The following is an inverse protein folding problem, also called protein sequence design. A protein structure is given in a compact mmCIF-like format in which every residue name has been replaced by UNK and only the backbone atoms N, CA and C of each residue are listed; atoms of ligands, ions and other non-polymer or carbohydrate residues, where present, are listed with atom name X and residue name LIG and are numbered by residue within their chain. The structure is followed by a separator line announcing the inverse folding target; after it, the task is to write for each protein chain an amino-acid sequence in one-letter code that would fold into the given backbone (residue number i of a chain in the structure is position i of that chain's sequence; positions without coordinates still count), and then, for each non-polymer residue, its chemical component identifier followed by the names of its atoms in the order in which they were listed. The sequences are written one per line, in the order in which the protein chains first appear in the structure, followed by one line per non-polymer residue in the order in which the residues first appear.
data_IF_014727572035
#
_entry.id   IF_014727572035
#
_cell.length_a   1.000
_cell.length_b   1.000
_cell.length_c   1.000
_cell.angle_alpha   90.00
_cell.angle_beta   90.00
_cell.angle_gamma   90.00
#
_symmetry.space_group_name_H-M   'P 1'
#
loop_
_entity.id
_entity.type
_entity.pdbx_description
1 polymer ?
#
# COMPACT_ATOMS: atom_id res chain seq x y z
N UNK A 1 16.42 -3.11 11.76
CA UNK A 1 17.34 -1.83 10.82
C UNK A 1 17.57 -1.06 11.78
N UNK A 2 18.96 -0.85 12.10
CA UNK A 2 18.98 0.24 13.82
C UNK A 2 20.34 1.11 12.78
N UNK A 3 19.71 2.02 12.13
CA UNK A 3 20.94 2.82 10.76
C UNK A 3 21.36 3.46 12.38
N UNK A 4 22.82 3.63 12.45
CA UNK A 4 23.25 4.94 13.44
C UNK A 4 23.95 5.70 13.04
N UNK A 5 23.68 6.18 11.94
CA UNK A 5 23.97 7.06 11.45
C UNK A 5 23.10 8.09 10.24
N UNK A 6 23.30 9.53 10.48
CA UNK A 6 21.71 10.52 10.92
C UNK A 6 22.24 10.69 8.86
N UNK A 7 23.25 10.22 8.41
CA UNK A 7 23.55 10.68 7.04
C UNK A 7 22.70 9.85 5.87
N UNK A 8 21.77 8.84 6.83
CA UNK A 8 21.19 7.87 5.93
C UNK A 8 19.60 8.83 5.67
N UNK A 9 19.36 8.94 7.00
CA UNK A 9 18.19 10.26 7.18
C UNK A 9 17.78 11.10 6.56
N UNK A 10 19.13 11.50 5.61
CA UNK A 10 18.68 13.06 5.28
C UNK A 10 19.11 12.75 3.74
N UNK A 11 18.96 11.44 2.80
CA UNK A 11 19.09 11.59 1.59
C UNK A 11 17.61 10.93 1.09
N UNK A 12 17.83 11.96 -0.06
CA UNK A 12 16.17 12.16 -0.89
C UNK A 12 15.50 11.33 -0.88
N UNK A 13 16.43 10.19 -1.46
CA UNK A 13 16.01 8.82 -1.33
C UNK A 13 15.30 7.71 -0.31
N UNK A 14 15.83 7.71 0.89
CA UNK A 14 15.63 7.41 2.08
C UNK A 14 14.19 7.31 1.94
N UNK A 15 13.40 8.03 1.75
CA UNK A 15 11.87 7.70 1.77
C UNK A 15 11.13 6.89 0.64
N UNK A 16 11.98 6.38 -0.62
CA UNK A 16 11.70 5.32 -1.27
C UNK A 16 12.06 3.82 -0.68
N UNK A 17 13.41 4.01 -0.04
CA UNK A 17 13.95 2.74 0.30
C UNK A 17 13.35 1.95 1.57
N UNK A 18 13.27 3.23 2.77
CA UNK A 18 11.93 3.06 3.34
C UNK A 18 10.34 2.32 3.50
N UNK A 19 10.04 3.08 2.22
CA UNK A 19 8.65 2.86 1.76
C UNK A 19 8.69 1.24 1.05
N UNK A 20 9.86 0.86 0.09
CA UNK A 20 9.87 -0.47 -0.56
C UNK A 20 10.24 -1.41 0.73
N UNK A 21 11.05 -1.37 1.72
CA UNK A 21 11.44 -2.25 2.71
C UNK A 21 10.03 -2.50 3.45
N UNK A 22 9.41 -1.16 3.80
CA UNK A 22 7.82 -2.04 4.63
C UNK A 22 6.96 -2.40 3.60
N UNK A 23 6.77 -2.47 2.69
CA UNK A 23 5.70 -2.81 1.60
C UNK A 23 6.37 -4.26 1.60
N UNK A 24 7.62 -4.50 1.26
CA UNK A 24 8.60 -5.72 1.12
C UNK A 24 8.41 -6.46 2.42
N UNK A 25 8.54 -6.04 3.34
CA UNK A 25 8.13 -6.32 4.73
C UNK A 25 6.62 -7.42 5.12
N UNK A 26 5.80 -6.24 4.77
CA UNK A 26 4.28 -6.45 4.81
C UNK A 26 4.01 -7.88 3.68
N UNK A 27 4.45 -7.77 2.51
CA UNK A 27 4.39 -8.66 1.52
C UNK A 27 4.89 -10.13 1.96
N UNK A 28 6.39 -10.20 2.63
CA UNK A 28 6.77 -11.80 2.34
C UNK A 28 6.25 -11.88 4.23
N UNK A 29 5.48 -11.17 5.02
CA UNK A 29 4.58 -11.79 6.15
C UNK A 29 3.36 -12.68 5.75
N UNK A 30 2.80 -11.72 4.96
CA UNK A 30 1.45 -12.11 3.90
C UNK A 30 1.29 -13.32 3.18
N UNK A 31 2.78 -13.70 2.44
CA UNK A 31 3.40 -14.65 1.50
C UNK A 31 3.06 -15.84 2.76
N UNK A 32 4.22 -15.46 3.47
CA UNK A 32 4.56 -16.73 4.52
C UNK A 32 3.09 -16.98 4.82
N UNK A 33 1.93 -16.15 6.02
CA UNK A 33 1.17 -16.88 6.15
C UNK A 33 0.31 -17.52 4.93
N UNK A 34 -0.08 -16.91 3.79
CA UNK A 34 -0.60 -17.85 3.07
C UNK A 34 -0.13 -19.31 2.66
N UNK A 35 1.08 -19.31 2.52
CA UNK A 35 2.02 -20.67 2.04
C UNK A 35 1.89 -21.70 3.57
N UNK A 36 1.33 -21.34 4.68
CA UNK A 36 1.51 -22.11 5.71
C UNK A 36 -0.02 -22.54 5.69
N UNK A 37 -0.81 -21.30 5.44
CA UNK A 37 -2.42 -22.49 5.59
C UNK A 37 -2.45 -22.89 4.65
N UNK A 38 -1.75 -22.68 3.61
CA UNK A 38 -2.30 -23.53 2.48
C UNK A 38 -1.78 -24.77 2.40
N UNK A 39 -0.45 -24.93 2.58
CA UNK A 39 0.09 -26.42 3.11
C UNK A 39 -0.63 -27.32 3.99
N UNK A 40 -1.46 -26.64 4.75
CA UNK A 40 -2.38 -27.09 5.88
C UNK A 40 -3.49 -27.55 5.10
N UNK A 41 -4.28 -27.39 4.46
CA UNK A 41 -5.25 -27.45 3.60
C UNK A 41 -4.91 -28.45 2.59
N UNK A 42 -3.95 -27.94 1.70
CA UNK A 42 -3.99 -28.63 0.55
C UNK A 42 -2.21 -28.94 0.39
N UNK A 43 -1.93 -29.77 -0.81
CA UNK A 43 -0.58 -30.26 -1.09
C UNK A 43 0.33 -28.39 -1.14
N UNK A 44 1.68 -28.77 -0.60
CA UNK A 44 2.40 -27.59 -0.52
C UNK A 44 2.71 -26.83 -1.96
N UNK A 45 2.56 -25.40 -1.77
CA UNK A 45 2.70 -24.92 -3.15
C UNK A 45 3.95 -24.74 -3.24
N UNK A 46 4.18 -25.39 -4.73
CA UNK A 46 5.14 -25.30 -6.24
C UNK A 46 5.19 -23.87 -6.58
N UNK A 47 7.20 -23.15 -6.74
CA UNK A 47 7.30 -22.68 -7.83
C UNK A 47 6.46 -22.35 -9.18
N UNK A 48 6.72 -23.67 -9.75
CA UNK A 48 6.20 -24.39 -10.88
C UNK A 48 4.36 -24.36 -11.01
N UNK A 49 3.66 -24.96 -9.67
CA UNK A 49 2.48 -24.55 -9.76
C UNK A 49 2.12 -23.41 -10.06
N UNK A 50 2.91 -22.12 -8.83
CA UNK A 50 2.58 -20.73 -9.58
C UNK A 50 2.95 -20.12 -10.61
N UNK A 51 3.82 -20.62 -11.32
CA UNK A 51 4.03 -19.88 -12.76
C UNK A 51 3.47 -20.57 -13.81
N UNK A 52 2.66 -22.12 -13.61
CA UNK A 52 2.02 -22.66 -14.42
C UNK A 52 0.39 -21.71 -14.41
N UNK A 53 -0.20 -21.77 -13.19
CA UNK A 53 -1.27 -20.77 -12.80
C UNK A 53 -1.20 -19.23 -13.38
N UNK A 54 -0.02 -18.31 -13.56
CA UNK A 54 0.22 -17.27 -14.16
C UNK A 54 0.54 -17.49 -15.47
N UNK A 55 1.01 -18.55 -16.03
CA UNK A 55 0.76 -18.86 -17.39
C UNK A 55 -0.78 -18.73 -18.25
N UNK A 56 -1.28 -19.75 -17.26
CA UNK A 56 -2.91 -20.18 -17.82
C UNK A 56 -3.96 -20.05 -17.08
N UNK A 57 -3.67 -18.49 -16.89
CA UNK A 57 -4.72 -17.61 -16.17
C UNK A 57 -6.24 -17.86 -16.39
N UNK A 58 -6.73 -18.20 -18.01
CA UNK A 58 -7.80 -18.67 -18.21
C UNK A 58 -8.33 -20.04 -17.52
N UNK A 59 -7.62 -20.85 -17.20
CA UNK A 59 -8.01 -22.15 -16.58
C UNK A 59 -8.67 -21.80 -15.26
N UNK A 60 -10.26 -22.26 -14.91
CA UNK A 60 -10.90 -21.89 -13.77
C UNK A 60 -10.07 -22.29 -12.59
N UNK A 61 -9.05 -23.27 -12.50
CA UNK A 61 -8.22 -23.61 -11.23
C UNK A 61 -7.38 -22.78 -10.54
N UNK A 62 -6.36 -22.11 -11.73
CA UNK A 62 -5.63 -21.43 -12.07
C UNK A 62 -5.93 -20.03 -11.34
N UNK A 63 -7.12 -19.69 -12.10
CA UNK A 63 -7.71 -18.24 -11.65
C UNK A 63 -8.58 -17.88 -10.11
N UNK A 64 -8.77 -19.50 -10.03
CA UNK A 64 -9.03 -19.54 -8.24
C UNK A 64 -7.80 -19.23 -7.27
N UNK A 65 -6.63 -20.10 -7.58
CA UNK A 65 -5.62 -19.75 -7.21
C UNK A 65 -4.93 -18.33 -6.87
N UNK A 66 -5.17 -17.88 -8.16
CA UNK A 66 -4.76 -16.02 -8.25
C UNK A 66 -5.48 -15.43 -7.19
N UNK A 67 -7.12 -16.18 -7.79
CA UNK A 67 -8.38 -14.93 -6.70
C UNK A 67 -7.74 -15.40 -4.90
N UNK A 68 -7.47 -16.39 -4.64
CA UNK A 68 -7.17 -16.82 -3.54
C UNK A 68 -6.00 -15.92 -2.57
N UNK A 69 -4.69 -15.91 -3.64
CA UNK A 69 -3.57 -15.38 -3.29
C UNK A 69 -3.96 -13.50 -3.36
N UNK A 70 -4.72 -13.17 -4.17
CA UNK A 70 -5.20 -11.65 -4.34
C UNK A 70 -5.78 -11.30 -2.85
N UNK A 71 -6.84 -12.18 -3.02
CA UNK A 71 -7.58 -11.56 -1.28
C UNK A 71 -6.80 -11.59 -0.07
N UNK A 72 -5.50 -12.25 0.07
CA UNK A 72 -4.90 -12.35 1.47
C UNK A 72 -3.92 -10.28 0.82
N UNK A 73 -3.40 -10.71 -0.53
CA UNK A 73 -2.66 -9.10 -0.71
C UNK A 73 -3.48 -7.95 -0.62
N UNK A 74 -4.60 -8.03 -0.79
CA UNK A 74 -5.67 -6.84 -0.73
C UNK A 74 -5.41 -6.15 1.22
N UNK A 75 -5.03 -7.21 1.59
CA UNK A 75 -4.63 -6.10 3.19
C UNK A 75 -3.11 -5.73 3.15
N UNK A 76 -2.38 -5.60 2.40
CA UNK A 76 -1.07 -4.87 2.05
C UNK A 76 -1.21 -3.65 2.18
N UNK A 77 -1.27 -2.49 3.03
CA UNK A 77 -1.25 -1.13 2.99
C UNK A 77 -0.38 -0.72 1.88
N UNK A 78 -0.56 0.47 1.39
CA UNK A 78 -0.50 1.24 0.58
C UNK A 78 -0.27 0.57 -1.21
N UNK A 79 -1.05 -0.32 -1.41
CA UNK A 79 -1.44 -0.71 -2.27
C UNK A 79 -2.61 -0.23 -2.52
N UNK A 80 -2.79 -0.14 -4.32
CA UNK A 80 -4.26 0.13 -4.64
C UNK A 80 -5.20 -1.02 -4.44
N UNK A 81 -5.11 -2.18 -4.49
CA UNK A 81 -6.33 -3.24 -3.94
C UNK A 81 -6.96 -2.34 -2.61
N UNK A 82 -6.06 -2.60 -1.92
CA UNK A 82 -6.30 -1.92 -0.10
C UNK A 82 -6.64 -0.40 -0.03
N UNK A 83 -6.10 0.34 -0.87
CA UNK A 83 -7.43 1.74 -0.76
C UNK A 83 -8.57 1.50 -1.85
N UNK A 84 -8.68 0.94 -2.41
CA UNK A 84 -9.90 0.19 -3.14
C UNK A 84 -10.72 -0.15 -2.44
N UNK A 85 -10.02 -0.89 -1.40
CA UNK A 85 -11.42 -1.75 -0.32
C UNK A 85 -11.66 -0.36 0.72
N UNK A 86 -11.08 0.02 0.80
CA UNK A 86 -11.13 1.21 2.35
C UNK A 86 -11.99 2.72 1.90
N UNK A 87 -12.05 2.83 0.28
CA UNK A 87 -13.43 3.50 -0.38
C UNK A 87 -13.98 2.91 -0.37
N UNK A 88 -14.36 1.37 -0.44
CA UNK A 88 -15.72 1.24 -0.13
C UNK A 88 -16.52 1.23 0.77
N UNK A 89 -15.47 0.24 1.61
CA UNK A 89 -16.11 0.46 2.99
C UNK A 89 -16.34 1.86 3.94
N UNK A 90 -15.79 2.91 3.51
CA UNK A 90 -16.71 4.19 3.38
C UNK A 90 -17.81 4.38 2.60
N UNK A 91 -17.76 4.24 1.17
CA UNK A 91 -19.47 4.42 0.31
C UNK A 91 -20.67 3.84 1.14
N UNK A 92 -19.89 2.43 1.52
CA UNK A 92 -21.01 1.75 2.37
C UNK A 92 -21.37 2.38 3.76
N UNK A 93 -20.62 3.14 4.31
CA UNK A 93 -20.41 3.73 5.18
C UNK A 93 -21.88 5.25 5.43
N UNK A 94 -21.12 5.60 4.51
CA UNK A 94 -21.94 6.97 4.05
C UNK A 94 -23.28 6.58 4.11
N UNK A 95 -24.02 5.51 2.96
CA UNK A 95 -25.05 5.14 2.53
C UNK A 95 -25.90 4.67 3.82
N UNK A 96 -25.18 3.80 4.78
CA UNK A 96 -25.83 3.56 6.37
C UNK A 96 -26.07 4.48 7.07
N UNK A 97 -25.19 5.24 7.05
CA UNK A 97 -25.47 6.33 8.47
C UNK A 97 -26.37 7.61 7.91
N UNK A 98 -26.46 7.96 6.94
CA UNK A 98 -27.55 8.88 5.82
C UNK A 98 -26.92 10.73 6.36
N UNK A 99 -25.75 10.66 7.02
CA UNK A 99 -24.82 11.84 7.44
C UNK A 99 -24.04 12.34 7.10
N UNK A 100 -23.81 13.32 6.69
CA UNK A 100 -22.58 13.79 5.83
C UNK A 100 -21.03 13.44 6.91
N UNK A 101 -20.36 12.38 7.32
CA UNK A 101 -19.24 11.97 8.28
C UNK A 101 -18.09 12.98 7.29
N UNK A 102 -17.07 13.19 8.15
CA UNK A 102 -16.06 14.19 7.71
C UNK A 102 -14.87 12.93 8.19
N UNK A 103 -14.07 12.74 6.65
CA UNK A 103 -13.52 11.80 6.32
C UNK A 103 -11.71 12.30 6.32
N UNK A 104 -11.24 11.63 7.11
CA UNK A 104 -9.68 12.51 7.21
C UNK A 104 -9.15 11.40 6.74
N UNK A 105 -8.14 11.32 6.05
CA UNK A 105 -7.08 10.40 5.64
C UNK A 105 -5.26 11.17 5.57
N UNK A 106 -4.63 10.54 6.30
CA UNK A 106 -3.70 10.78 6.17
C UNK A 106 -2.57 9.98 5.34
N UNK A 107 -2.13 10.52 4.13
CA UNK A 107 -1.39 10.11 2.84
C UNK A 107 0.18 11.04 3.07
N UNK A 108 1.03 10.33 3.08
CA UNK A 108 2.48 11.24 2.80
C UNK A 108 1.86 12.05 1.61
N UNK A 109 1.90 13.27 1.70
CA UNK A 109 1.22 14.31 0.41
C UNK A 109 2.86 14.31 -0.17
N UNK A 110 3.99 13.78 0.21
CA UNK A 110 5.08 13.72 -0.83
C UNK A 110 4.92 12.87 -2.07
N UNK A 111 4.38 11.88 -2.01
CA UNK A 111 4.66 10.74 -3.43
C UNK A 111 3.45 10.60 -4.66
N UNK A 112 2.48 11.33 -4.04
CA UNK A 112 2.01 11.44 -5.74
C UNK A 112 1.53 12.44 -6.89
N UNK A 113 1.81 13.53 -5.97
CA UNK A 113 1.55 14.60 -6.99
C UNK A 113 2.80 15.60 -7.20
N UNK A 114 3.51 15.27 -8.12
CA UNK A 114 4.43 16.02 -9.01
C UNK A 114 4.34 16.67 -9.92
N UNK A 115 2.98 16.85 -10.28
CA UNK A 115 2.49 17.61 -10.70
C UNK A 115 2.00 19.20 -9.93
N UNK A 116 1.36 19.35 -9.52
CA UNK A 116 1.27 20.12 -7.62
C UNK A 116 2.73 21.08 -8.09
N UNK A 117 3.84 20.79 -7.75
CA UNK A 117 5.27 21.27 -7.47
C UNK A 117 5.41 22.27 -8.54
N UNK A 118 5.32 23.73 -8.60
CA UNK A 118 5.71 23.85 -9.95
C UNK A 118 7.80 23.91 -9.51
N UNK A 119 8.84 23.89 -10.23
CA UNK A 119 9.88 23.48 -10.84
C UNK A 119 10.63 24.32 -10.03
N UNK A 120 10.05 25.30 -9.54
CA UNK A 120 11.47 26.15 -8.91
C UNK A 120 11.05 26.11 -7.26
N UNK A 121 11.33 25.12 -6.55
CA UNK A 121 11.51 25.60 -5.18
C UNK A 121 12.81 24.37 -5.01
N UNK A 122 13.65 25.12 -5.66
CA UNK A 122 14.88 24.14 -4.97
C UNK A 122 14.78 25.57 -3.62
N UNK A 123 15.02 24.90 -1.68
CA UNK A 123 14.96 26.08 -0.89
C UNK A 123 16.55 26.46 -1.30
N UNK A 124 16.89 27.51 -0.62
CA UNK A 124 17.56 28.75 -0.20
C UNK A 124 17.53 28.34 0.76
N UNK A 125 18.87 28.49 1.66
CA UNK A 125 19.22 27.33 2.82
C UNK A 125 18.99 28.63 3.64
N UNK A 126 17.37 28.78 4.22
CA UNK A 126 17.62 29.50 5.62
C UNK A 126 15.21 29.56 5.90
N UNK A 127 15.45 28.71 6.18
CA UNK A 127 13.66 28.54 7.00
C UNK A 127 13.49 27.22 7.69
N UNK A 128 13.76 26.33 8.55
CA UNK A 128 12.91 25.69 9.30
C UNK A 128 11.47 25.60 8.50
N UNK A 129 10.51 24.84 8.45
CA UNK A 129 9.31 24.64 9.09
C UNK A 129 9.23 23.37 9.61
N UNK A 130 8.90 23.59 10.79
CA UNK A 130 7.77 22.82 11.79
C UNK A 130 7.19 21.93 10.41
N UNK A 131 6.90 20.84 10.87
CA UNK A 131 6.44 19.52 9.76
C UNK A 131 4.46 19.64 10.08
N UNK A 132 4.07 20.40 9.15
CA UNK A 132 2.69 20.29 9.49
C UNK A 132 1.95 19.61 8.31
N UNK A 133 1.56 18.61 8.98
CA UNK A 133 0.79 17.71 8.47
C UNK A 133 -0.33 17.82 7.53
N UNK A 134 -0.30 17.98 6.48
CA UNK A 134 -1.67 18.97 5.92
C UNK A 134 -2.99 17.93 5.85
N UNK A 135 -4.18 18.31 6.45
CA UNK A 135 -5.23 17.61 7.02
C UNK A 135 -5.95 18.32 5.33
N UNK A 136 -6.16 16.89 4.80
CA UNK A 136 -7.23 17.39 3.27
C UNK A 136 -8.53 16.70 4.17
N UNK A 137 -10.15 17.85 4.02
CA UNK A 137 -10.80 17.63 4.26
C UNK A 137 -11.72 17.35 3.02
N UNK A 138 -11.68 16.10 2.34
CA UNK A 138 -13.00 15.85 1.04
C UNK A 138 -14.45 15.91 1.77
N UNK A 139 -15.06 17.26 1.32
CA UNK A 139 -16.41 17.08 1.97
C UNK A 139 -16.90 16.78 0.56
N UNK A 140 -17.99 15.92 0.74
CA UNK A 140 -18.87 15.47 -0.30
C UNK A 140 -20.32 15.81 -0.36
N UNK A 141 -21.23 16.59 -0.75
CA UNK A 141 -22.46 16.95 -0.59
C UNK A 141 -23.24 16.32 -1.81
#
# INVERSE_FOLDING_TARGET
MRWHDGRFARHPTLRFVAFNTLIGSQARTRSKFFAKQHDGMHQPLTREQLIQALEHSEDPEAQALINSITRHAVSIRSTRPFWNKKRQDLEAYAYNFGCPGAFITFSPADLPWRSLYPADTQPSAEATPCTTMPLHVHGVT
#
